data_IF_337418124959
#
_entry.id   IF_337418124959
#
_cell.length_a   1.000
_cell.length_b   1.000
_cell.length_c   1.000
_cell.angle_alpha   90.00
_cell.angle_beta   90.00
_cell.angle_gamma   90.00
#
_symmetry.space_group_name_H-M   'P 1'
#
loop_
_entity.id
_entity.type
_entity.pdbx_description
1 polymer ?
#
# COMPACT_ATOMS: atom_id res chain seq x y z
N UNK A 1 -9.98 -23.77 -8.67
CA UNK A 1 -11.12 -22.49 -8.49
C UNK A 1 -10.74 -22.52 -7.05
N UNK A 2 -9.89 -20.69 -7.62
CA UNK A 2 -9.90 -19.94 -6.58
C UNK A 2 -10.35 -19.10 -5.73
N UNK A 3 -10.68 -19.31 -4.69
CA UNK A 3 -11.57 -18.12 -3.60
C UNK A 3 -10.85 -17.56 -3.36
N UNK A 4 -11.23 -16.47 -3.52
CA UNK A 4 -10.45 -14.40 -3.68
C UNK A 4 -10.71 -14.24 -2.21
N UNK A 5 -9.41 -13.21 -2.07
CA UNK A 5 -10.23 -12.34 -0.63
C UNK A 5 -11.58 -11.58 -1.25
N UNK A 6 -12.33 -12.12 -0.22
CA UNK A 6 -13.87 -12.16 -0.53
C UNK A 6 -14.03 -10.01 -0.17
N UNK A 7 -14.79 -9.51 -1.03
CA UNK A 7 -15.21 -7.98 -0.81
C UNK A 7 -15.43 -7.36 0.75
N UNK A 8 -16.27 -8.68 1.33
CA UNK A 8 -16.41 -8.57 2.94
C UNK A 8 -14.97 -8.75 4.05
N UNK A 9 -14.11 -9.31 3.71
CA UNK A 9 -12.79 -9.12 4.52
C UNK A 9 -12.30 -8.60 4.31
N UNK A 10 -12.37 -7.94 2.58
CA UNK A 10 -11.39 -6.34 2.45
C UNK A 10 -11.67 -5.36 2.80
N UNK A 11 -13.36 -5.54 3.09
CA UNK A 11 -13.62 -3.93 3.71
C UNK A 11 -13.14 -4.03 4.93
N UNK A 12 -13.44 -5.32 5.95
CA UNK A 12 -12.93 -5.50 7.18
C UNK A 12 -12.05 -5.10 7.47
N UNK A 13 -11.18 -5.64 6.87
CA UNK A 13 -9.28 -5.52 6.96
C UNK A 13 -9.26 -3.56 6.88
N UNK A 14 -10.07 -2.76 5.25
CA UNK A 14 -9.88 -1.44 5.43
C UNK A 14 -10.23 -1.05 6.37
N UNK A 15 -11.42 -1.59 6.94
CA UNK A 15 -12.29 -0.45 8.02
C UNK A 15 -11.17 -0.22 9.08
N UNK A 16 -10.69 -1.52 9.25
CA UNK A 16 -10.03 -2.07 11.03
C UNK A 16 -8.07 -1.09 10.56
N UNK A 17 -7.62 -1.06 9.26
CA UNK A 17 -6.24 -0.62 9.44
C UNK A 17 -6.37 0.74 8.92
N UNK A 18 -7.40 1.18 8.38
CA UNK A 18 -7.81 2.54 7.84
C UNK A 18 -8.32 3.58 8.80
N UNK A 19 -8.71 3.35 9.85
CA UNK A 19 -9.80 3.66 10.89
C UNK A 19 -9.21 5.02 11.28
N UNK A 20 -10.04 5.85 11.48
CA UNK A 20 -9.85 7.63 11.38
C UNK A 20 -9.00 7.86 13.03
N UNK A 21 -9.37 6.75 13.44
CA UNK A 21 -8.89 7.03 15.31
C UNK A 21 -7.54 6.62 15.54
N UNK A 22 -6.43 5.45 14.13
CA UNK A 22 -5.32 5.52 14.09
C UNK A 22 -4.49 6.84 13.40
N UNK A 23 -3.28 7.37 14.16
CA UNK A 23 -2.37 8.03 14.02
C UNK A 23 -1.66 7.64 12.60
N UNK A 24 -1.57 6.32 12.29
CA UNK A 24 -0.87 5.82 11.26
C UNK A 24 -2.31 4.96 10.46
N UNK A 25 -1.82 5.13 9.13
CA UNK A 25 -3.02 4.26 8.25
C UNK A 25 -2.86 3.69 7.11
N UNK A 26 -2.08 2.48 7.05
CA UNK A 26 -1.57 2.21 5.81
C UNK A 26 -1.78 0.44 5.87
N UNK A 27 -2.24 0.19 4.55
CA UNK A 27 -2.30 -0.95 4.41
C UNK A 27 -1.70 -1.73 3.19
N UNK A 28 -0.85 -2.57 3.10
CA UNK A 28 -0.46 -3.77 1.63
C UNK A 28 -1.04 -4.73 1.74
N UNK A 29 -1.54 -5.06 0.72
CA UNK A 29 -1.94 -6.27 0.22
C UNK A 29 -0.39 -6.75 -1.25
N UNK A 30 -0.17 -8.08 -1.08
CA UNK A 30 0.98 -8.37 -2.16
C UNK A 30 0.27 -9.60 -2.63
N UNK A 31 0.36 -10.09 -3.72
CA UNK A 31 0.33 -11.24 -4.93
C UNK A 31 1.32 -11.36 -5.74
N UNK A 32 1.34 -12.43 -6.11
CA UNK A 32 2.16 -12.91 -7.40
C UNK A 32 1.43 -12.62 -8.34
N UNK A 33 0.23 -12.87 -8.67
CA UNK A 33 -0.99 -13.16 -9.34
C UNK A 33 -1.26 -11.83 -10.01
N UNK A 34 -1.04 -11.45 -10.84
CA UNK A 34 -1.55 -9.87 -11.81
C UNK A 34 -3.48 -9.95 -11.65
N UNK A 35 -3.56 -11.11 -12.30
CA UNK A 35 -5.03 -11.50 -12.18
C UNK A 35 -5.88 -10.83 -10.58
N UNK A 36 -5.25 -11.80 -9.82
CA UNK A 36 -5.49 -11.39 -8.60
C UNK A 36 -5.37 -9.95 -7.93
N UNK A 37 -3.86 -9.51 -8.30
CA UNK A 37 -3.70 -8.09 -7.86
C UNK A 37 -4.84 -6.67 -8.74
N UNK A 38 -5.41 -7.03 -9.79
CA UNK A 38 -6.37 -5.93 -10.95
C UNK A 38 -7.77 -6.27 -9.59
N UNK A 39 -8.26 -7.30 -9.51
CA UNK A 39 -9.29 -7.68 -8.42
C UNK A 39 -8.72 -6.83 -7.21
N UNK A 40 -7.92 -7.10 -6.64
CA UNK A 40 -7.65 -6.33 -5.19
C UNK A 40 -7.38 -4.57 -5.48
N UNK A 41 -7.29 -4.30 -6.77
CA UNK A 41 -7.50 -3.14 -7.21
C UNK A 41 -8.51 -2.51 -7.13
N UNK A 42 -9.48 -2.91 -7.89
CA UNK A 42 -11.05 -2.52 -8.25
C UNK A 42 -11.72 -3.65 -6.83
N UNK A 43 -11.60 -4.01 -5.75
CA UNK A 43 -12.30 -4.10 -4.74
C UNK A 43 -11.65 -3.20 -3.62
N UNK A 44 -10.65 -2.73 -3.81
CA UNK A 44 -9.94 -1.92 -2.70
C UNK A 44 -10.38 -0.67 -3.30
N UNK A 45 -10.88 -0.04 -4.25
CA UNK A 45 -11.77 1.01 -4.48
C UNK A 45 -12.56 1.18 -3.88
N UNK A 46 -13.91 0.00 -3.95
CA UNK A 46 -14.74 0.06 -3.20
C UNK A 46 -14.80 -0.21 -2.06
N UNK A 47 -14.20 -0.82 -1.01
CA UNK A 47 -13.43 -0.72 0.20
C UNK A 47 -13.52 0.71 0.64
N UNK A 48 -12.71 1.59 -0.16
CA UNK A 48 -11.98 2.74 0.11
C UNK A 48 -13.17 3.88 0.41
N UNK A 49 -13.99 3.51 -0.88
CA UNK A 49 -15.20 4.52 -0.93
C UNK A 49 -16.18 4.45 0.06
N UNK A 50 -16.01 3.14 0.63
CA UNK A 50 -16.56 2.84 2.09
C UNK A 50 -16.39 3.37 3.32
N UNK A 51 -15.06 3.85 3.19
CA UNK A 51 -14.81 4.94 4.45
C UNK A 51 -14.48 6.50 4.27
N UNK A 52 -14.91 6.90 2.81
CA UNK A 52 -14.89 8.10 3.12
C UNK A 52 -14.75 8.53 1.37
N UNK A 53 -16.07 8.76 0.36
CA UNK A 53 -16.01 10.11 -0.56
C UNK A 53 -15.31 9.71 -1.55
N UNK A 54 -14.61 9.95 -2.43
CA UNK A 54 -13.98 10.03 -3.67
C UNK A 54 -12.57 9.39 -3.25
N UNK A 55 -12.69 8.26 -3.73
CA UNK A 55 -11.19 7.18 -3.57
C UNK A 55 -10.23 7.75 -4.87
N UNK A 56 -8.98 8.26 -4.71
CA UNK A 56 -7.55 8.82 -5.24
C UNK A 56 -7.04 7.01 -5.69
N UNK A 57 -6.78 7.27 -7.03
CA UNK A 57 -5.97 6.20 -7.33
C UNK A 57 -4.90 6.96 -8.11
N UNK A 58 -4.19 6.01 -7.51
CA UNK A 58 -2.44 6.41 -8.24
C UNK A 58 -2.20 4.84 -9.21
N UNK A 59 -2.51 4.66 -10.26
CA UNK A 59 -2.16 3.63 -11.23
C UNK A 59 -0.84 3.71 -11.71
N UNK A 60 -0.80 2.38 -12.47
CA UNK A 60 0.92 2.33 -13.23
C UNK A 60 0.95 3.65 -13.77
N UNK A 61 0.42 4.18 -14.93
CA UNK A 61 0.76 4.93 -15.61
C UNK A 61 0.98 6.29 -15.18
N UNK A 62 1.03 6.61 -13.72
CA UNK A 62 1.40 7.70 -12.99
C UNK A 62 2.67 7.80 -12.01
N UNK A 63 3.07 6.99 -12.61
CA UNK A 63 4.76 6.23 -12.28
C UNK A 63 5.53 6.52 -13.27
N UNK A 64 5.07 7.34 -14.41
CA UNK A 64 6.02 7.50 -15.48
C UNK A 64 5.84 9.07 -15.96
N UNK A 65 6.87 9.64 -16.48
CA UNK A 65 7.11 11.05 -16.96
C UNK A 65 6.43 10.39 -18.26
N UNK A 66 6.51 12.12 -19.17
CA UNK A 66 5.94 12.65 -20.38
C UNK A 66 6.60 11.63 -21.37
N UNK A 67 7.77 10.87 -21.25
CA UNK A 67 8.77 10.48 -22.06
C UNK A 67 8.83 8.76 -21.97
N UNK A 68 7.94 8.36 -20.69
CA UNK A 68 7.64 7.19 -20.46
C UNK A 68 8.65 6.65 -19.46
N UNK A 69 9.84 7.29 -18.86
CA UNK A 69 11.25 7.29 -17.79
C UNK A 69 10.09 6.73 -16.48
N UNK A 70 10.45 6.54 -15.75
CA UNK A 70 9.84 6.49 -14.07
C UNK A 70 10.33 7.98 -13.82
N UNK A 71 9.34 8.83 -13.24
CA UNK A 71 9.53 10.00 -12.06
C UNK A 71 9.52 9.79 -10.75
N UNK A 72 10.09 9.03 -10.39
CA UNK A 72 10.25 8.91 -8.62
C UNK A 72 9.72 10.12 -7.78
N UNK A 73 10.34 11.18 -8.04
CA UNK A 73 9.66 12.30 -7.07
C UNK A 73 8.02 12.76 -7.60
N UNK A 74 8.37 13.04 -8.53
CA UNK A 74 6.62 13.07 -8.77
C UNK A 74 5.80 11.91 -8.32
N UNK A 75 6.49 11.04 -8.34
CA UNK A 75 5.20 9.99 -7.71
C UNK A 75 4.97 10.04 -6.36
N UNK A 76 5.77 10.30 -4.97
CA UNK A 76 6.00 10.99 -4.09
C UNK A 76 5.36 12.27 -3.91
N UNK A 77 5.20 13.39 -4.63
CA UNK A 77 4.31 14.27 -4.61
C UNK A 77 2.93 14.48 -5.04
N UNK A 78 2.55 13.50 -5.90
CA UNK A 78 1.08 12.66 -6.47
C UNK A 78 0.55 12.19 -4.88
N UNK A 79 1.09 11.30 -4.26
CA UNK A 79 0.90 10.63 -3.21
C UNK A 79 0.49 11.53 -1.82
N UNK A 80 1.40 12.52 -1.56
CA UNK A 80 1.32 13.57 -0.82
C UNK A 80 0.20 14.46 -0.88
N UNK A 81 -0.23 14.92 -2.35
CA UNK A 81 -1.17 15.55 -2.90
C UNK A 81 -2.54 15.04 -2.58
N UNK A 82 -2.54 13.37 -3.35
CA UNK A 82 -4.07 13.01 -3.00
C UNK A 82 -4.28 12.47 -1.91
N UNK A 83 -3.16 12.18 -0.76
CA UNK A 83 -3.82 11.10 0.10
C UNK A 83 -4.21 12.27 1.16
N UNK A 84 -3.97 13.59 1.16
CA UNK A 84 -4.15 14.57 2.14
C UNK A 84 -5.69 14.76 2.97
N UNK A 85 -6.62 14.75 1.51
CA UNK A 85 -8.04 15.17 1.85
C UNK A 85 -8.66 13.92 1.42
N UNK A 86 -8.16 12.43 0.52
CA UNK A 86 -9.48 11.36 0.07
C UNK A 86 -8.16 10.08 0.52
N UNK A 87 -9.00 8.95 0.71
CA UNK A 87 -8.13 7.40 0.90
C UNK A 87 -7.98 7.98 -0.54
N UNK A 88 -6.28 7.00 -0.39
CA UNK A 88 -5.34 6.76 -1.46
C UNK A 88 -5.03 5.11 -1.86
N UNK A 89 -5.51 4.42 -2.66
CA UNK A 89 -5.19 3.77 -3.30
C UNK A 89 -4.24 3.72 -4.55
N UNK A 90 -3.27 2.92 -3.85
CA UNK A 90 -1.79 3.20 -4.40
C UNK A 90 -1.88 1.73 -5.31
N UNK A 91 -1.98 1.77 -7.15
CA UNK A 91 -2.74 0.46 -7.61
C UNK A 91 -0.67 -0.09 -8.56
N UNK A 92 -0.68 -1.39 -7.76
CA UNK A 92 0.77 -1.62 -8.71
C UNK A 92 0.62 -2.40 -10.14
N UNK A 93 1.34 -3.15 -10.38
CA UNK A 93 3.39 -3.84 -9.78
C UNK A 93 3.68 -2.32 -9.64
N UNK A 94 4.50 -1.70 -8.40
CA UNK A 94 5.02 -0.71 -8.21
C UNK A 94 6.65 -0.79 -8.80
N UNK A 95 6.56 -0.79 -9.89
CA UNK A 95 7.87 -1.36 -10.42
C UNK A 95 9.71 -0.32 -10.46
N UNK A 96 9.06 0.98 -10.01
CA UNK A 96 9.96 1.67 -9.79
C UNK A 96 10.85 1.24 -8.82
N UNK A 97 10.18 0.67 -7.90
CA UNK A 97 10.73 0.09 -6.31
C UNK A 97 12.29 -0.75 -6.73
N UNK A 98 11.74 -1.40 -8.37
CA UNK A 98 12.63 -2.64 -8.33
C UNK A 98 13.93 -1.86 -8.96
N UNK A 99 13.96 -0.36 -9.70
CA UNK A 99 14.88 0.22 -9.95
C UNK A 99 15.84 0.84 -8.53
N UNK A 100 15.10 0.89 -7.55
CA UNK A 100 15.80 1.58 -6.51
C UNK A 100 16.49 0.86 -5.73
N UNK A 101 17.90 1.51 -5.39
CA UNK A 101 18.63 0.54 -4.62
C UNK A 101 17.61 -0.15 -2.95
N UNK A 102 17.96 -1.28 -2.41
CA UNK A 102 17.35 -1.55 -1.48
C UNK A 102 17.25 -0.45 -0.02
N UNK A 103 18.14 0.71 0.04
CA UNK A 103 18.08 1.44 1.13
C UNK A 103 16.71 2.61 0.86
N UNK A 104 16.88 2.69 -0.53
CA UNK A 104 15.95 4.02 -0.84
C UNK A 104 14.36 3.37 -1.34
N UNK A 105 14.28 1.96 -1.75
CA UNK A 105 13.10 0.93 -1.77
C UNK A 105 12.68 1.15 -0.01
N UNK A 106 13.62 1.17 1.33
CA UNK A 106 13.16 0.72 2.46
C UNK A 106 12.89 1.86 3.58
N UNK A 107 13.11 2.90 2.75
CA UNK A 107 12.93 4.22 3.19
C UNK A 107 11.64 4.64 2.49
N UNK A 108 11.00 4.15 1.30
CA UNK A 108 9.70 4.66 0.72
C UNK A 108 8.95 3.82 1.67
N UNK A 109 8.94 2.66 2.10
CA UNK A 109 7.92 2.03 2.83
C UNK A 109 7.79 2.72 4.55
N UNK A 110 9.23 3.15 4.84
CA UNK A 110 8.91 3.72 6.24
C UNK A 110 8.19 5.41 6.16
N UNK A 111 8.51 5.91 5.16
CA UNK A 111 7.94 6.97 4.57
C UNK A 111 6.23 6.67 4.99
N UNK A 112 6.02 5.90 3.84
CA UNK A 112 4.35 5.46 3.63
C UNK A 112 4.01 5.49 5.07
N UNK A 113 4.66 4.39 5.95
CA UNK A 113 4.43 3.44 7.26
C UNK A 113 3.99 5.25 8.34
N UNK A 114 4.72 6.08 8.11
CA UNK A 114 4.79 7.10 8.65
C UNK A 114 3.67 8.26 8.10
N UNK A 115 2.93 8.29 7.06
CA UNK A 115 1.96 9.40 6.34
C UNK A 115 0.89 8.97 7.57
N UNK A 116 0.62 10.38 8.26
CA UNK A 116 -0.07 10.66 8.74
C UNK A 116 -1.44 11.42 8.91
N UNK A 117 -1.81 12.52 7.25
CA UNK A 117 -1.94 13.58 7.10
C UNK A 117 -3.58 13.30 6.62
N UNK A 118 -3.57 12.52 6.31
CA UNK A 118 -5.06 12.11 5.42
C UNK A 118 -5.57 11.02 5.60
N UNK A 119 -6.85 10.48 4.94
CA UNK A 119 -7.31 9.14 5.57
C UNK A 119 -7.10 7.93 5.42
N UNK A 120 -5.95 7.81 4.94
CA UNK A 120 -5.15 6.25 4.90
C UNK A 120 -4.96 6.21 3.35
N UNK A 121 -3.84 5.07 3.18
CA UNK A 121 -3.48 4.72 1.89
C UNK A 121 -3.69 3.13 2.13
N UNK A 122 -4.42 2.33 0.95
CA UNK A 122 -4.27 0.95 0.71
C UNK A 122 -3.32 0.85 -0.34
N UNK A 123 -2.37 0.11 -0.20
CA UNK A 123 -1.50 -0.72 -1.46
C UNK A 123 -1.26 -1.75 -1.43
N UNK A 124 -2.21 -2.03 -3.17
CA UNK A 124 -1.93 -3.40 -4.06
C UNK A 124 -0.88 -3.03 -4.68
N UNK A 125 0.45 -4.91 -4.65
CA UNK A 125 1.63 -4.72 -4.83
C UNK A 125 2.36 -6.27 -5.20
N UNK A 126 2.91 -6.14 -5.91
CA UNK A 126 3.79 -7.47 -6.29
C UNK A 126 4.46 -8.31 -4.81
N UNK A 127 4.81 -8.94 -4.37
CA UNK A 127 6.05 -9.36 -3.69
C UNK A 127 7.36 -9.06 -3.73
N UNK A 128 8.03 -8.48 -2.92
CA UNK A 128 9.78 -8.14 -3.23
C UNK A 128 10.46 -8.73 -1.95
N UNK A 129 11.51 -9.06 -2.50
CA UNK A 129 12.72 -9.93 -1.94
C UNK A 129 13.07 -8.57 -0.23
N UNK A 130 12.85 -7.71 -0.63
CA UNK A 130 13.58 -6.50 0.24
C UNK A 130 12.52 -5.41 0.38
N UNK A 131 12.12 -4.30 1.69
CA UNK A 131 11.83 -3.54 1.76
C UNK A 131 10.47 -3.13 2.63
N UNK A 132 9.59 -3.97 2.26
CA UNK A 132 8.43 -3.75 2.95
C UNK A 132 8.30 -4.16 4.45
N UNK A 133 8.97 -5.17 4.57
CA UNK A 133 9.42 -5.72 5.96
C UNK A 133 9.85 -4.97 7.24
N UNK A 134 10.37 -3.95 7.06
CA UNK A 134 11.00 -2.92 7.80
C UNK A 134 9.61 -2.28 8.46
N UNK A 135 8.98 -1.74 7.75
CA UNK A 135 7.46 -1.12 8.79
C UNK A 135 6.26 -1.58 8.56
N UNK A 136 6.36 -2.69 7.86
CA UNK A 136 5.06 -3.34 7.81
C UNK A 136 5.51 -5.14 8.57
N UNK A 137 4.30 -5.47 9.18
CA UNK A 137 4.52 -6.72 9.35
C UNK A 137 3.28 -7.93 8.64
N UNK A 138 3.86 -9.19 8.03
CA UNK A 138 3.01 -10.07 7.89
C UNK A 138 1.84 -10.57 8.57
N UNK A 139 0.54 -10.30 7.96
CA UNK A 139 -0.30 -10.70 9.47
C UNK A 139 -0.85 -12.31 9.57
N UNK A 140 -1.08 -12.51 7.58
CA UNK A 140 -1.59 -13.27 7.02
C UNK A 140 -1.65 -13.36 5.79
N UNK A 141 -1.42 -14.76 5.18
CA UNK A 141 -1.46 -14.54 3.18
C UNK A 141 -3.09 -15.73 3.13
N UNK A 142 -3.53 -14.79 2.87
CA UNK A 142 -5.14 -15.66 2.00
C UNK A 142 -4.89 -16.10 0.20
N UNK A 143 -4.84 -16.81 0.39
CA UNK A 143 -4.66 -17.18 -1.42
C UNK A 143 -3.77 -16.98 -1.98
N UNK A 144 -2.67 -16.56 -1.30
CA UNK A 144 -1.39 -16.23 -2.26
C UNK A 144 -1.36 -14.68 -2.19
N UNK A 145 -2.60 -14.07 -1.37
CA UNK A 145 -2.13 -12.38 -1.15
C UNK A 145 -1.62 -12.62 -0.13
N UNK A 146 -0.39 -12.00 0.48
CA UNK A 146 -0.06 -11.27 1.53
C UNK A 146 -0.39 -10.35 2.13
N UNK A 147 -1.22 -10.23 3.55
CA UNK A 147 -1.85 -9.01 3.92
C UNK A 147 -0.62 -8.53 5.32
N UNK A 148 -0.31 -7.39 5.13
CA UNK A 148 1.16 -6.59 5.89
C UNK A 148 0.23 -5.32 6.36
N UNK A 149 0.24 -5.19 7.63
CA UNK A 149 -0.12 -4.10 8.35
C UNK A 149 1.10 -3.12 8.86
N UNK A 150 1.14 -2.12 9.52
CA UNK A 150 1.45 -1.50 10.19
C UNK A 150 2.35 -2.20 11.32
N UNK A 151 3.57 -2.23 11.83
CA UNK A 151 4.11 -2.69 12.83
C UNK A 151 3.74 -1.30 14.26
N UNK A 152 3.45 -1.94 15.29
CA UNK A 152 3.60 -0.80 16.27
C UNK A 152 4.80 -0.02 16.83
N UNK A 153 4.84 0.87 16.77
CA UNK A 153 6.24 1.51 17.36
C UNK A 153 7.34 0.81 17.96
N UNK A 154 6.62 0.00 19.00
CA UNK A 154 7.66 -0.32 19.59
C UNK A 154 8.17 -1.61 18.98
N UNK A 155 7.00 -2.43 18.44
CA UNK A 155 8.12 -3.20 17.12
C UNK A 155 9.09 -3.18 16.53
N UNK A 156 9.01 -1.84 15.83
CA UNK A 156 10.02 -1.01 15.19
C UNK A 156 11.36 -0.67 15.86
N UNK A 157 11.23 -0.29 17.00
CA UNK A 157 12.31 0.00 17.90
C UNK A 157 12.92 -1.35 18.31
N UNK A 158 12.72 -2.55 18.13
CA UNK A 158 12.90 -4.12 18.49
C UNK A 158 14.24 -3.96 17.51
N UNK A 159 14.02 -4.62 15.96
CA UNK A 159 13.98 -4.58 14.98
C UNK A 159 15.28 -3.63 14.64
N UNK A 160 15.86 -2.70 14.88
CA UNK A 160 16.71 -1.57 15.14
C UNK A 160 18.23 -1.73 16.25
N UNK A 161 17.66 -2.99 16.82
CA UNK A 161 19.03 -3.21 17.89
C UNK A 161 19.31 -4.40 17.62
N UNK A 162 19.12 -5.07 16.92
CA UNK A 162 19.73 -6.63 16.37
C UNK A 162 21.23 -6.21 15.29
#
# INVERSE_FOLDING_TARGET
MAVRVTSHQLNSLVAAQLDRRLRYRCLVLQTGDLAVLTQLCEAGTQALQQLGGSVQVLEYRDQLDEVGALACNRVLEKIEHLAQSNPLLIAGPLHFLDYWSPQVGAAFWEYLASYSTGPGILIADTPRECGVEGAFRLVRTVQGTDIRVLKSRLATAQDGLV
#
